data_IF_840934260507
#
_entry.id   IF_840934260507
#
_cell.length_a   1.000
_cell.length_b   1.000
_cell.length_c   1.000
_cell.angle_alpha   90.00
_cell.angle_beta   90.00
_cell.angle_gamma   90.00
#
_symmetry.space_group_name_H-M   'P 1'
#
loop_
_entity.id
_entity.type
_entity.pdbx_description
1 polymer ?
#
# COMPACT_ATOMS: atom_id res chain seq x y z
N UNK A 1 7.04 10.87 -16.19
CA UNK A 1 6.83 12.16 -15.85
C UNK A 1 5.83 11.86 -14.28
N UNK A 2 6.55 12.46 -13.82
CA UNK A 2 5.52 12.55 -12.06
C UNK A 2 4.89 13.43 -11.85
N UNK A 3 3.78 13.43 -11.32
CA UNK A 3 2.49 14.71 -11.15
C UNK A 3 2.10 15.38 -12.46
N UNK A 4 2.19 15.03 -13.38
CA UNK A 4 2.27 15.33 -14.43
C UNK A 4 0.80 16.95 -14.44
N UNK A 5 0.97 17.98 -14.94
CA UNK A 5 0.02 18.97 -15.01
C UNK A 5 -1.41 18.71 -16.14
N UNK A 6 -2.52 19.18 -15.58
CA UNK A 6 -3.51 18.15 -16.31
C UNK A 6 -3.16 18.75 -17.71
N UNK A 7 -2.96 19.68 -18.24
CA UNK A 7 -3.08 20.28 -19.39
C UNK A 7 -2.56 19.02 -20.57
N UNK A 8 -1.47 18.08 -20.04
CA UNK A 8 -0.95 17.19 -20.70
C UNK A 8 -1.44 15.58 -20.61
N UNK A 9 -2.26 16.17 -19.52
CA UNK A 9 -2.82 14.84 -19.57
C UNK A 9 -3.60 13.50 -20.29
N UNK A 10 -4.31 14.64 -21.57
CA UNK A 10 -5.15 14.66 -22.57
C UNK A 10 -4.39 13.31 -23.61
N UNK A 11 -2.98 14.29 -24.03
CA UNK A 11 -1.94 13.34 -24.73
C UNK A 11 -1.54 11.78 -23.93
N UNK A 12 -1.49 11.63 -22.84
CA UNK A 12 -1.20 10.60 -22.41
C UNK A 12 -2.10 9.29 -21.57
N UNK A 13 -3.43 9.58 -22.43
CA UNK A 13 -4.61 8.12 -21.91
C UNK A 13 -4.21 7.26 -22.60
N UNK A 14 -3.73 5.79 -21.84
CA UNK A 14 -3.23 4.43 -21.83
C UNK A 14 -4.56 3.51 -22.42
N UNK A 15 -4.24 2.53 -23.33
CA UNK A 15 -5.28 1.60 -23.79
C UNK A 15 -5.20 0.86 -22.52
N UNK A 16 -6.63 0.98 -21.61
CA UNK A 16 -6.68 0.24 -20.59
C UNK A 16 -8.25 -1.20 -20.56
N UNK A 17 -8.43 -1.82 -19.67
CA UNK A 17 -9.43 -2.39 -19.64
C UNK A 17 -10.73 -1.57 -19.79
N UNK A 18 -12.19 -2.21 -20.26
CA UNK A 18 -13.20 -1.87 -20.39
C UNK A 18 -13.95 -1.30 -18.97
N UNK A 19 -13.31 -2.13 -17.78
CA UNK A 19 -13.32 -1.56 -16.21
C UNK A 19 -13.04 -0.81 -15.78
N UNK A 20 -11.78 -0.12 -16.25
CA UNK A 20 -10.98 0.85 -16.10
C UNK A 20 -11.45 1.82 -16.41
N UNK A 21 -11.28 1.98 -17.84
CA UNK A 21 -12.02 2.60 -18.75
C UNK A 21 -13.46 3.25 -17.84
N UNK A 22 -14.89 2.93 -17.91
CA UNK A 22 -15.62 2.95 -16.76
C UNK A 22 -15.42 3.49 -16.06
N UNK A 23 -14.93 3.38 -14.93
CA UNK A 23 -14.25 4.21 -13.69
C UNK A 23 -13.66 5.41 -13.76
N UNK A 24 -13.19 5.68 -15.18
CA UNK A 24 -12.03 6.91 -15.22
C UNK A 24 -10.93 7.02 -14.80
N UNK A 25 -10.48 5.55 -14.95
CA UNK A 25 -8.58 5.00 -14.50
C UNK A 25 -8.48 4.95 -16.49
N UNK A 26 -7.78 6.01 -16.85
CA UNK A 26 -7.50 6.36 -18.26
C UNK A 26 -5.95 6.69 -18.73
N UNK A 27 -5.38 6.60 -17.57
CA UNK A 27 -3.77 7.37 -16.70
C UNK A 27 -3.10 5.70 -16.16
N UNK A 28 -1.20 5.51 -17.09
CA UNK A 28 -0.73 4.40 -16.31
C UNK A 28 -0.10 5.19 -15.01
N UNK A 29 -0.21 4.75 -14.16
CA UNK A 29 0.91 5.30 -12.73
C UNK A 29 2.06 4.24 -12.60
N UNK A 30 2.89 4.69 -12.21
CA UNK A 30 4.00 3.89 -11.72
C UNK A 30 4.00 3.60 -10.45
N UNK A 31 3.74 2.12 -9.93
CA UNK A 31 3.87 1.88 -8.69
C UNK A 31 5.30 1.34 -8.00
N UNK A 32 6.28 2.07 -8.76
CA UNK A 32 7.75 1.80 -8.34
C UNK A 32 8.26 0.69 -8.04
N UNK A 33 7.63 -0.49 -8.91
CA UNK A 33 8.08 -1.58 -8.83
C UNK A 33 9.03 -1.68 -10.12
N UNK A 34 10.19 -2.14 -10.17
CA UNK A 34 10.88 -2.49 -11.34
C UNK A 34 11.65 -3.62 -11.26
N UNK A 35 11.45 -4.43 -12.54
CA UNK A 35 12.53 -5.64 -12.93
C UNK A 35 13.57 -5.29 -14.05
N UNK A 36 14.84 -5.06 -13.39
CA UNK A 36 15.98 -5.32 -14.67
C UNK A 36 16.90 -5.94 -15.29
N UNK A 37 17.15 -6.52 -16.26
CA UNK A 37 18.22 -6.98 -16.32
C UNK A 37 19.45 -6.85 -15.37
N UNK A 38 20.13 -7.57 -15.06
CA UNK A 38 21.18 -7.03 -14.22
C UNK A 38 22.48 -6.41 -14.79
N UNK A 39 22.74 -6.56 -15.95
CA UNK A 39 23.58 -6.12 -16.86
C UNK A 39 22.84 -4.56 -17.14
N UNK A 40 22.39 -4.37 -17.53
CA UNK A 40 21.37 -3.47 -18.69
C UNK A 40 21.53 -2.35 -16.60
N UNK A 41 21.20 -2.99 -15.73
CA UNK A 41 21.62 -1.61 -15.10
C UNK A 41 22.21 -1.48 -14.58
N UNK A 42 23.27 -1.95 -14.70
CA UNK A 42 24.79 -1.95 -14.08
C UNK A 42 25.14 -1.15 -15.25
N UNK A 43 25.18 -1.11 -16.50
CA UNK A 43 25.82 -0.49 -17.25
C UNK A 43 24.67 1.66 -17.22
N UNK A 44 23.67 1.25 -16.81
CA UNK A 44 22.67 2.42 -16.74
C UNK A 44 23.39 3.58 -15.25
N UNK A 45 23.81 2.74 -14.33
CA UNK A 45 24.37 3.14 -13.46
C UNK A 45 25.47 3.82 -13.66
N UNK A 46 26.61 3.33 -14.66
CA UNK A 46 28.32 3.55 -14.75
C UNK A 46 28.06 4.55 -15.98
N UNK A 47 26.88 4.88 -16.79
CA UNK A 47 26.50 6.19 -17.32
C UNK A 47 25.92 7.34 -16.65
N UNK A 48 24.85 6.93 -15.77
CA UNK A 48 24.67 7.68 -14.82
C UNK A 48 24.76 7.85 -13.42
N UNK A 49 26.18 8.42 -12.57
CA UNK A 49 26.38 8.01 -11.18
C UNK A 49 26.17 8.87 -10.87
N UNK A 50 25.74 9.81 -11.42
CA UNK A 50 24.60 11.09 -10.32
C UNK A 50 23.24 10.88 -10.22
N UNK A 51 22.76 9.88 -10.69
CA UNK A 51 21.32 9.60 -10.65
C UNK A 51 20.70 8.53 -9.70
N UNK A 52 20.17 9.13 -8.72
CA UNK A 52 19.09 9.21 -7.94
C UNK A 52 17.59 8.29 -7.66
N UNK A 53 17.05 8.51 -8.45
CA UNK A 53 15.82 8.45 -8.87
C UNK A 53 15.44 7.61 -10.15
N UNK A 54 15.21 6.79 -10.00
CA UNK A 54 14.51 5.17 -11.18
C UNK A 54 13.50 5.80 -12.35
N UNK A 55 12.24 6.57 -11.44
CA UNK A 55 11.56 7.48 -12.38
C UNK A 55 11.87 8.44 -13.19
N UNK A 56 12.32 9.29 -12.75
CA UNK A 56 12.78 10.82 -13.20
C UNK A 56 13.64 10.60 -13.52
N UNK A 57 15.19 9.62 -13.70
CA UNK A 57 16.37 9.86 -13.97
C UNK A 57 16.67 8.17 -14.96
N UNK A 58 16.89 7.33 -14.15
CA UNK A 58 17.07 6.30 -15.12
C UNK A 58 16.10 5.67 -16.35
N UNK A 59 14.73 5.18 -16.00
CA UNK A 59 14.03 5.04 -16.91
C UNK A 59 13.73 5.99 -18.25
N UNK A 60 13.94 7.16 -17.78
CA UNK A 60 13.79 8.13 -19.19
C UNK A 60 15.28 7.90 -20.24
N UNK A 61 15.97 7.92 -19.14
CA UNK A 61 17.69 7.71 -20.05
C UNK A 61 17.13 6.55 -20.79
N UNK A 62 16.60 4.97 -19.95
CA UNK A 62 17.19 3.97 -20.76
C UNK A 62 16.00 4.15 -22.30
N UNK A 63 14.95 4.80 -22.06
CA UNK A 63 14.03 4.80 -22.91
C UNK A 63 14.64 5.99 -23.77
N UNK A 64 15.30 6.76 -24.06
CA UNK A 64 16.25 7.99 -24.64
C UNK A 64 17.02 6.84 -25.37
N UNK A 65 17.69 6.00 -24.94
CA UNK A 65 19.19 5.15 -25.24
C UNK A 65 18.42 4.07 -26.23
N UNK A 66 17.47 4.29 -26.43
CA UNK A 66 16.23 3.00 -27.24
C UNK A 66 16.33 1.60 -26.27
N UNK A 67 16.43 1.61 -25.31
CA UNK A 67 16.35 0.55 -24.43
C UNK A 67 15.07 -0.12 -24.59
N UNK A 68 14.99 -1.68 -24.18
CA UNK A 68 13.82 -2.29 -24.25
C UNK A 68 13.08 -2.16 -22.94
N UNK A 69 12.60 -1.26 -22.69
CA UNK A 69 11.31 -0.73 -21.63
C UNK A 69 10.01 -1.29 -21.99
N UNK A 70 9.60 -1.95 -21.33
CA UNK A 70 8.47 -2.48 -21.04
C UNK A 70 7.23 -2.33 -19.94
N UNK A 71 6.20 -2.08 -19.78
CA UNK A 71 5.21 -1.46 -19.26
C UNK A 71 3.69 -3.01 -18.67
N UNK A 72 4.15 -2.98 -17.44
CA UNK A 72 3.37 -4.25 -16.82
C UNK A 72 1.94 -3.63 -16.57
N UNK A 73 0.69 -3.31 -16.78
CA UNK A 73 -0.28 -3.25 -16.61
C UNK A 73 -0.75 -4.35 -15.30
N UNK A 74 -0.77 -3.90 -14.07
CA UNK A 74 -1.39 -4.68 -13.07
C UNK A 74 -2.67 -3.92 -12.50
N UNK A 75 -3.88 -5.15 -12.56
CA UNK A 75 -4.80 -4.51 -12.22
C UNK A 75 -5.61 -5.00 -11.25
N UNK A 76 -4.61 -5.81 -10.17
CA UNK A 76 -5.00 -5.82 -8.78
C UNK A 76 -5.10 -4.94 -7.56
N UNK A 77 -5.42 -5.34 -6.62
CA UNK A 77 -5.64 -4.28 -5.40
C UNK A 77 -4.27 -3.23 -5.55
N UNK A 78 -3.70 -2.40 -5.29
CA UNK A 78 -2.25 -1.26 -5.29
C UNK A 78 -3.26 0.13 -4.49
N UNK A 79 -2.43 0.41 -4.00
CA UNK A 79 -3.02 1.83 -2.96
C UNK A 79 -1.20 2.68 -2.98
N UNK A 80 -1.65 3.77 -2.99
CA UNK A 80 -0.07 4.56 -2.97
C UNK A 80 -0.75 5.30 -1.22
N UNK A 81 0.27 5.23 -0.66
CA UNK A 81 0.38 5.52 0.71
C UNK A 81 1.04 6.67 1.52
N UNK A 82 1.31 7.32 0.59
CA UNK A 82 2.43 8.62 0.26
C UNK A 82 1.63 9.68 1.12
N UNK A 83 0.63 9.70 2.05
CA UNK A 83 0.43 10.97 2.55
C UNK A 83 -0.41 9.96 4.34
N UNK A 84 -0.41 10.63 5.26
CA UNK A 84 -1.48 10.42 6.14
C UNK A 84 -2.77 10.14 6.12
N UNK A 85 -3.72 10.07 5.41
CA UNK A 85 -4.43 9.81 4.68
C UNK A 85 -5.26 8.99 3.94
N UNK A 86 -4.44 8.61 3.27
CA UNK A 86 -4.02 7.20 2.82
C UNK A 86 -3.23 6.41 3.32
N UNK A 87 -2.62 6.55 4.37
CA UNK A 87 -2.21 5.36 5.05
C UNK A 87 -2.98 5.15 5.91
N UNK A 88 -4.20 6.03 6.40
CA UNK A 88 -5.06 5.78 7.57
C UNK A 88 -6.48 5.27 6.97
N UNK A 89 -7.33 5.59 5.81
CA UNK A 89 -8.15 5.08 4.77
C UNK A 89 -7.67 3.13 4.32
N UNK A 90 -6.32 3.04 4.35
CA UNK A 90 -5.79 1.84 4.05
C UNK A 90 -5.69 0.93 4.81
N UNK A 91 -5.44 1.11 6.23
CA UNK A 91 -5.41 0.48 7.50
C UNK A 91 -7.19 0.19 7.87
N UNK A 92 -7.87 1.16 7.64
CA UNK A 92 -8.93 0.59 8.22
C UNK A 92 -10.19 0.12 7.28
N UNK A 93 -9.43 0.23 5.80
CA UNK A 93 -10.42 -0.73 4.97
C UNK A 93 -9.83 -1.83 5.32
N UNK A 94 -8.53 -2.19 6.12
CA UNK A 94 -8.39 -4.14 6.45
C UNK A 94 -9.61 -4.32 7.26
N UNK A 95 -9.94 -3.82 8.35
CA UNK A 95 -11.56 -3.37 9.20
C UNK A 95 -12.49 -4.34 8.56
N UNK A 96 -12.91 -3.81 7.39
CA UNK A 96 -14.32 -4.19 7.00
C UNK A 96 -14.16 -5.58 6.20
N UNK A 97 -15.89 -6.18 6.62
CA UNK A 97 -16.05 -7.79 6.16
C UNK A 97 -15.17 -8.18 5.36
N UNK A 98 -15.68 -7.62 4.04
CA UNK A 98 -14.53 -8.25 2.73
C UNK A 98 -13.85 -7.00 2.31
N UNK A 99 -12.87 -7.09 2.92
CA UNK A 99 -11.57 -5.95 2.58
C UNK A 99 -11.14 -6.14 0.82
N UNK A 100 -10.35 -5.06 0.26
CA UNK A 100 -9.86 -5.03 -1.01
C UNK A 100 -8.69 -6.35 -0.86
N UNK A 101 -8.16 -5.78 0.06
CA UNK A 101 -7.02 -6.48 0.27
C UNK A 101 -7.12 -7.11 1.59
N UNK A 102 -6.72 -8.88 1.36
CA UNK A 102 -7.22 -9.99 2.78
C UNK A 102 -5.78 -10.18 2.88
N UNK A 103 -5.85 -10.12 4.44
CA UNK A 103 -4.39 -10.23 5.14
C UNK A 103 -4.76 -11.41 5.71
N UNK A 104 -5.75 -12.64 5.49
CA UNK A 104 -6.35 -13.73 5.97
C UNK A 104 -6.50 -15.01 4.98
N UNK A 105 -5.83 -14.61 3.84
CA UNK A 105 -5.54 -15.56 2.80
C UNK A 105 -4.42 -16.74 2.77
N UNK A 106 -4.98 -17.78 3.37
CA UNK A 106 -4.14 -18.60 3.13
C UNK A 106 -3.02 -19.07 2.23
N UNK A 107 -3.64 -19.12 0.66
CA UNK A 107 -2.94 -18.85 -0.12
C UNK A 107 -1.83 -17.77 -1.22
N UNK A 108 -1.95 -16.82 -0.07
CA UNK A 108 -1.49 -15.19 -0.61
C UNK A 108 -0.92 -15.19 0.84
N UNK A 109 0.14 -15.63 1.41
CA UNK A 109 0.49 -15.44 3.01
C UNK A 109 1.66 -14.12 3.23
N UNK A 110 1.05 -13.72 4.01
CA UNK A 110 1.59 -12.06 4.04
C UNK A 110 2.98 -12.46 5.10
N UNK A 111 4.01 -12.90 4.37
CA UNK A 111 5.36 -13.06 5.69
C UNK A 111 5.81 -12.14 6.15
N UNK A 112 5.65 -11.99 7.66
CA UNK A 112 6.48 -10.95 8.41
C UNK A 112 6.96 -11.74 9.56
N UNK A 113 7.85 -10.58 10.38
CA UNK A 113 8.79 -10.98 11.19
C UNK A 113 8.05 -11.54 12.36
N UNK A 114 7.39 -12.96 12.89
CA UNK A 114 7.21 -13.38 13.97
C UNK A 114 7.37 -12.97 15.67
N UNK A 115 6.09 -12.10 16.01
CA UNK A 115 6.94 -11.76 17.32
C UNK A 115 7.34 -12.51 18.60
N UNK A 116 6.43 -13.42 18.18
CA UNK A 116 6.45 -14.54 19.53
C UNK A 116 5.91 -13.87 20.92
N UNK A 117 4.23 -13.14 20.51
CA UNK A 117 4.09 -12.60 21.67
C UNK A 117 2.97 -13.63 22.31
N UNK A 118 2.43 -13.32 23.26
CA UNK A 118 0.97 -14.03 23.86
C UNK A 118 0.11 -13.33 23.23
N UNK A 119 -1.30 -14.47 22.99
CA UNK A 119 -2.36 -13.87 22.59
C UNK A 119 -2.94 -12.31 23.04
N UNK A 120 -3.64 -11.82 22.46
CA UNK A 120 -4.52 -10.41 23.23
C UNK A 120 -5.36 -11.11 24.29
N UNK A 121 -5.42 -10.01 25.44
CA UNK A 121 -6.15 -10.71 26.86
C UNK A 121 -7.34 -9.14 26.36
N UNK A 122 -8.71 -9.78 26.73
CA UNK A 122 -9.69 -8.66 26.62
C UNK A 122 -10.28 -9.03 27.51
N UNK A 123 -11.00 -7.84 28.40
CA UNK A 123 -11.77 -7.35 29.31
C UNK A 123 -12.99 -7.14 29.27
N UNK A 124 -14.39 -7.49 28.93
CA UNK A 124 -15.92 -7.03 28.89
C UNK A 124 -15.89 -6.24 27.98
N UNK A 125 -15.17 -6.15 27.02
CA UNK A 125 -15.41 -4.69 25.82
C UNK A 125 -16.03 -5.28 24.28
N UNK A 126 -16.94 -4.34 23.93
CA UNK A 126 -17.59 -4.62 22.87
C UNK A 126 -16.47 -3.78 22.06
N UNK A 127 -16.44 -5.17 21.01
CA UNK A 127 -15.48 -5.05 19.71
C UNK A 127 -16.08 -5.67 18.26
N UNK A 128 -16.14 -4.54 17.57
CA UNK A 128 -16.69 -4.33 16.22
C UNK A 128 -15.76 -3.53 15.07
N UNK A 129 -15.66 -4.84 13.76
CA UNK A 129 -15.19 -4.34 12.87
C UNK A 129 -13.36 -3.85 12.89
N UNK A 130 -12.90 -4.61 13.76
CA UNK A 130 -11.65 -4.15 14.30
C UNK A 130 -10.31 -5.41 14.05
N UNK A 131 -9.01 -5.11 13.75
CA UNK A 131 -7.81 -5.88 13.95
C UNK A 131 -7.22 -5.45 15.17
N UNK A 132 -6.96 -6.63 16.08
CA UNK A 132 -6.18 -6.66 17.80
C UNK A 132 -5.22 -7.29 17.29
N UNK A 133 -3.68 -6.89 17.38
CA UNK A 133 -2.32 -7.65 17.14
C UNK A 133 -2.44 -8.09 18.54
N UNK A 134 -1.09 -8.98 18.35
CA UNK A 134 -0.81 -10.24 19.34
C UNK A 134 -0.53 -9.11 20.80
N UNK A 135 -0.12 -9.74 21.93
CA UNK A 135 -0.03 -8.97 23.21
C UNK A 135 -0.47 -7.93 23.66
N UNK A 136 -1.82 -7.65 23.14
CA UNK A 136 -2.53 -6.27 23.39
C UNK A 136 -3.25 -6.54 25.06
N UNK A 137 -3.65 -5.65 25.73
CA UNK A 137 -4.31 -5.87 26.91
C UNK A 137 -5.26 -4.58 27.25
N UNK A 138 -6.69 -4.81 26.83
CA UNK A 138 -8.10 -4.31 26.58
C UNK A 138 -8.70 -4.25 27.66
N UNK A 139 -9.02 -3.11 28.18
CA UNK A 139 -10.32 -3.13 29.27
C UNK A 139 -11.33 -1.73 28.63
N UNK A 140 -11.01 -1.85 27.38
CA UNK A 140 -12.02 -0.26 26.41
C UNK A 140 -13.70 -0.34 26.61
N UNK A 141 -14.04 0.44 26.90
CA UNK A 141 -15.55 0.60 27.08
C UNK A 141 -16.53 -0.13 25.36
N UNK A 142 -15.63 0.12 24.60
CA UNK A 142 -15.66 -0.04 23.13
C UNK A 142 -14.86 0.34 22.32
N UNK A 143 -14.56 -0.44 21.01
CA UNK A 143 -13.86 -0.61 19.95
C UNK A 143 -14.51 -1.06 18.74
N UNK A 144 -14.36 0.42 17.60
CA UNK A 144 -15.25 -0.20 16.78
C UNK A 144 -14.54 1.23 15.33
N UNK A 145 -14.16 -0.09 14.52
CA UNK A 145 -13.13 -0.22 13.12
C UNK A 145 -12.19 0.86 13.17
N UNK A 146 -10.94 0.43 14.20
CA UNK A 146 -10.07 0.23 14.24
C UNK A 146 -8.80 -0.77 14.14
N UNK A 147 -7.81 -0.54 14.08
CA UNK A 147 -5.95 -1.29 14.15
C UNK A 147 -5.62 -1.03 15.26
N UNK A 148 -5.65 -1.95 16.05
CA UNK A 148 -4.75 -2.03 17.85
C UNK A 148 -3.52 -2.65 17.28
N UNK A 149 -2.75 -1.63 17.87
CA UNK A 149 -1.13 -2.66 17.40
C UNK A 149 -0.32 -3.25 18.28
N UNK A 150 0.62 -4.20 18.51
CA UNK A 150 1.07 -5.02 19.19
C UNK A 150 1.17 -4.26 20.71
N UNK A 151 1.49 -4.79 21.56
CA UNK A 151 1.55 -5.13 23.19
C UNK A 151 0.86 -3.24 23.71
N UNK A 152 -0.43 -3.08 22.51
CA UNK A 152 -1.06 -1.78 23.24
C UNK A 152 -1.89 -2.36 24.63
N UNK A 153 -1.31 -1.20 25.54
CA UNK A 153 -2.57 -1.72 26.82
C UNK A 153 -3.60 -0.48 26.24
N UNK A 154 -4.80 -0.54 26.63
CA UNK A 154 -6.06 0.37 26.47
C UNK A 154 -6.80 0.08 28.02
N UNK A 155 -6.99 1.85 28.48
CA UNK A 155 -7.57 1.45 30.34
C UNK A 155 -9.42 1.61 30.03
N UNK A 156 -9.84 0.91 31.12
CA UNK A 156 -11.26 1.57 31.35
C UNK A 156 -11.80 2.55 30.77
N UNK A 157 -13.05 2.61 30.27
CA UNK A 157 -14.06 3.58 29.85
C UNK A 157 -13.42 3.92 28.59
N UNK A 158 -12.47 3.73 28.11
CA UNK A 158 -11.80 4.09 26.56
C UNK A 158 -13.05 3.49 25.31
N UNK A 159 -13.07 4.65 24.79
CA UNK A 159 -13.71 4.59 23.79
C UNK A 159 -12.96 4.59 22.34
N UNK A 160 -13.11 3.85 21.24
CA UNK A 160 -12.13 4.28 20.30
C UNK A 160 -13.03 3.47 19.07
N UNK A 161 -13.14 4.85 18.26
CA UNK A 161 -13.43 4.88 16.99
C UNK A 161 -12.71 4.98 15.91
N UNK A 162 -12.97 4.18 14.99
CA UNK A 162 -12.24 4.82 13.44
C UNK A 162 -10.84 5.32 13.84
N UNK A 163 -10.06 4.16 14.21
CA UNK A 163 -8.22 4.63 14.98
C UNK A 163 -7.24 3.88 14.35
N UNK A 164 -6.34 4.13 14.26
CA UNK A 164 -5.46 3.05 14.26
C UNK A 164 -4.34 3.58 15.82
N UNK A 165 -4.01 2.56 16.32
CA UNK A 165 -3.08 2.77 17.27
C UNK A 165 -1.96 2.01 17.01
N UNK A 166 -0.90 2.10 17.58
CA UNK A 166 0.69 1.73 17.19
C UNK A 166 1.43 1.76 18.05
#
# INVERSE_FOLDING_TARGET
IEKPNADILDDWTSVVSDKNMNSGKNYLASMGIYIFNRKALEELFEQNPDADDFGKEIIPVAIQDNRKVVSYQYEGYWTDIGNIRSFFDANLELTDNVPQFNLFDNQKVVYTRGRMLPPSKVFGSIINYSIISEGAIIHAKSIERAVIGIRSRIGNNTVIKSAILM
#
